data_IF_167412438623
#
_entry.id   IF_167412438623
#
_cell.length_a   1.000
_cell.length_b   1.000
_cell.length_c   1.000
_cell.angle_alpha   90.00
_cell.angle_beta   90.00
_cell.angle_gamma   90.00
#
_symmetry.space_group_name_H-M   'P 1'
#
loop_
_entity.id
_entity.type
_entity.pdbx_description
1 polymer ?
#
# COMPACT_ATOMS: atom_id res chain seq x y z
N UNK A 1 17.71 -15.10 9.15
CA UNK A 1 17.13 -16.24 10.06
C UNK A 1 15.47 -15.78 9.52
N UNK A 2 14.64 -16.67 9.11
CA UNK A 2 13.20 -16.21 8.57
C UNK A 2 12.71 -16.28 10.08
N UNK A 3 11.46 -15.33 9.08
CA UNK A 3 10.07 -15.31 10.48
C UNK A 3 9.01 -14.93 9.56
N UNK A 4 8.66 -15.83 8.31
CA UNK A 4 7.33 -15.95 7.62
C UNK A 4 6.41 -16.42 8.44
N UNK A 5 5.44 -16.10 9.30
CA UNK A 5 3.69 -16.03 9.96
C UNK A 5 2.92 -14.93 9.52
N UNK A 6 2.57 -15.65 8.33
CA UNK A 6 1.20 -15.12 7.66
C UNK A 6 0.15 -15.13 8.93
N UNK A 7 -0.58 -14.07 8.99
CA UNK A 7 -2.00 -14.39 9.16
C UNK A 7 -2.42 -14.97 9.91
N UNK A 8 -2.57 -14.61 11.45
CA UNK A 8 -3.35 -15.18 12.51
C UNK A 8 -4.79 -14.34 12.48
N UNK A 9 -5.81 -15.09 12.14
CA UNK A 9 -7.16 -14.95 11.96
C UNK A 9 -7.43 -14.82 13.30
N UNK A 10 -8.13 -13.66 13.93
CA UNK A 10 -8.67 -13.52 15.51
C UNK A 10 -10.09 -13.91 15.19
N UNK A 11 -10.57 -14.62 14.93
CA UNK A 11 -12.32 -15.35 14.82
C UNK A 11 -11.69 -15.70 16.48
N UNK A 12 -11.85 -15.21 17.66
CA UNK A 12 -12.88 -15.99 18.73
C UNK A 12 -11.96 -14.53 19.76
N UNK A 13 -13.16 -13.49 19.70
CA UNK A 13 -13.70 -12.78 21.12
C UNK A 13 -15.56 -12.38 21.18
N UNK A 14 -16.13 -13.36 20.92
CA UNK A 14 -18.13 -13.40 20.93
C UNK A 14 -17.39 -12.55 22.82
N UNK A 15 -17.95 -11.83 23.06
CA UNK A 15 -18.75 -10.93 24.10
C UNK A 15 -19.34 -10.05 24.07
N UNK A 16 -20.58 -10.73 23.76
CA UNK A 16 -22.04 -10.03 23.64
C UNK A 16 -22.06 -8.59 24.44
N UNK A 17 -21.56 -7.60 23.95
CA UNK A 17 -22.29 -6.33 24.99
C UNK A 17 -22.08 -4.66 23.84
N UNK A 18 -23.70 -4.83 24.15
CA UNK A 18 -24.09 -3.20 23.65
C UNK A 18 -23.96 -2.44 22.30
N UNK A 19 -25.12 -2.28 21.91
CA UNK A 19 -25.67 -1.25 20.68
C UNK A 19 -25.22 0.40 21.35
N UNK A 20 -25.30 0.30 22.42
CA UNK A 20 -24.67 2.00 22.44
C UNK A 20 -22.76 2.56 22.54
N UNK A 21 -22.17 1.32 22.15
CA UNK A 21 -20.93 1.43 21.58
C UNK A 21 -20.23 1.46 20.46
N UNK A 22 -21.27 1.38 19.80
CA UNK A 22 -21.25 1.36 18.61
C UNK A 22 -21.04 2.70 17.43
N UNK A 23 -22.00 3.59 18.16
CA UNK A 23 -21.80 4.71 17.72
C UNK A 23 -20.28 6.08 17.83
N UNK A 24 -20.30 5.92 18.89
CA UNK A 24 -18.74 6.04 19.50
C UNK A 24 -17.27 5.30 18.64
N UNK A 25 -17.33 3.63 18.43
CA UNK A 25 -16.30 3.50 18.01
C UNK A 25 -15.71 3.84 16.71
N UNK A 26 -16.71 4.37 15.87
CA UNK A 26 -16.70 4.54 14.40
C UNK A 26 -15.33 5.90 14.43
N UNK A 27 -15.62 7.07 15.56
CA UNK A 27 -14.63 8.12 15.14
C UNK A 27 -13.56 8.12 16.23
N UNK A 28 -13.73 6.51 16.35
CA UNK A 28 -11.79 6.26 17.64
C UNK A 28 -11.25 5.57 16.55
N UNK A 29 -12.23 3.91 15.99
CA UNK A 29 -11.07 2.88 14.96
C UNK A 29 -11.06 2.97 13.79
N UNK A 30 -10.87 4.10 13.06
CA UNK A 30 -10.54 4.62 11.69
C UNK A 30 -8.81 4.49 12.67
N UNK A 31 -8.42 3.51 12.58
CA UNK A 31 -6.90 3.80 13.25
C UNK A 31 -6.18 4.91 12.32
N UNK A 32 -5.60 5.68 12.84
CA UNK A 32 -4.71 6.55 12.31
C UNK A 32 -3.71 5.56 11.92
N UNK A 33 -3.16 4.65 11.49
CA UNK A 33 -3.02 3.84 10.77
C UNK A 33 -3.28 3.85 8.87
N UNK A 34 -3.65 4.70 9.02
CA UNK A 34 -3.63 5.82 7.12
C UNK A 34 -1.71 5.44 6.56
N UNK A 35 -1.07 5.40 7.85
CA UNK A 35 0.38 5.04 7.24
C UNK A 35 1.07 3.85 6.73
N UNK A 36 -0.21 3.53 5.49
CA UNK A 36 0.10 2.54 4.78
C UNK A 36 0.88 2.90 3.79
N UNK A 37 2.34 2.64 4.33
CA UNK A 37 2.95 2.81 2.93
C UNK A 37 2.49 2.40 1.70
N UNK A 38 2.12 3.22 1.11
CA UNK A 38 1.40 3.79 -0.31
C UNK A 38 0.96 2.34 -0.99
N UNK A 39 -0.58 2.38 -1.50
CA UNK A 39 -0.87 1.88 -2.45
C UNK A 39 0.21 1.70 -4.17
N UNK A 40 0.63 0.69 -4.32
CA UNK A 40 1.30 0.75 -5.75
C UNK A 40 0.82 0.32 -6.72
N UNK A 41 -0.66 0.35 -6.69
CA UNK A 41 -1.27 -0.17 -7.93
C UNK A 41 -2.05 0.98 -8.43
N UNK A 42 -1.77 1.50 -9.72
CA UNK A 42 -1.77 2.72 -10.28
C UNK A 42 -1.88 2.57 -11.57
N UNK A 43 -2.46 3.65 -12.20
CA UNK A 43 -2.99 3.81 -13.59
C UNK A 43 -2.19 5.43 -13.92
N UNK A 44 -1.08 5.43 -14.40
CA UNK A 44 -0.36 6.57 -14.83
C UNK A 44 -0.99 7.08 -16.40
N UNK A 45 -1.49 8.01 -16.59
CA UNK A 45 -1.95 8.69 -17.99
C UNK A 45 -1.69 10.04 -18.16
N UNK A 46 -0.54 11.28 -17.12
CA UNK A 46 -0.39 12.22 -17.28
C UNK A 46 0.66 12.32 -18.47
N UNK A 47 1.17 13.26 -19.07
CA UNK A 47 2.14 13.41 -20.06
C UNK A 47 3.49 13.19 -19.15
N UNK A 48 3.75 13.55 -17.59
CA UNK A 48 4.94 13.35 -17.24
C UNK A 48 4.42 13.05 -15.60
N UNK A 49 5.18 12.22 -14.88
CA UNK A 49 5.17 12.20 -13.07
C UNK A 49 6.15 11.39 -12.69
N UNK A 50 6.12 11.20 -11.78
CA UNK A 50 6.74 10.17 -10.95
C UNK A 50 6.50 9.23 -9.78
N UNK A 51 6.51 8.00 -9.77
CA UNK A 51 6.49 6.80 -9.37
C UNK A 51 7.42 6.76 -8.23
N UNK A 52 7.30 5.95 -6.90
CA UNK A 52 8.39 5.18 -6.29
C UNK A 52 7.66 3.69 -5.85
N UNK A 53 8.64 3.43 -5.08
CA UNK A 53 8.24 1.99 -4.04
C UNK A 53 7.67 2.73 -3.31
N UNK A 54 6.50 1.86 -2.75
CA UNK A 54 5.94 2.11 -1.21
C UNK A 54 6.84 2.15 0.08
N UNK A 55 6.59 3.03 0.37
CA UNK A 55 7.56 3.77 1.80
C UNK A 55 8.25 4.22 1.35
N UNK A 56 8.87 4.56 0.21
CA UNK A 56 9.68 5.66 0.10
C UNK A 56 10.22 6.73 0.53
N UNK A 57 11.05 6.91 0.99
CA UNK A 57 12.76 7.01 0.81
C UNK A 57 12.76 5.47 1.66
N UNK A 58 12.25 4.90 2.68
CA UNK A 58 11.94 3.61 3.26
C UNK A 58 11.94 2.47 2.70
N UNK A 59 12.88 1.63 3.18
CA UNK A 59 12.92 -0.11 2.41
C UNK A 59 11.79 -0.25 2.25
N UNK A 60 11.13 -0.95 1.10
CA UNK A 60 9.93 -1.58 1.00
C UNK A 60 9.58 -2.89 1.61
N UNK A 61 8.39 -3.00 2.05
CA UNK A 61 7.92 -4.25 2.88
C UNK A 61 8.30 -5.45 2.00
N UNK A 62 8.42 -6.43 2.83
CA UNK A 62 8.63 -7.62 1.97
C UNK A 62 7.11 -7.95 1.41
N UNK A 63 7.05 -9.33 0.72
CA UNK A 63 6.29 -9.96 -0.10
C UNK A 63 5.29 -8.64 -1.03
N UNK A 64 6.07 -7.42 -1.43
CA UNK A 64 5.06 -6.55 -2.25
C UNK A 64 4.71 -6.62 -3.74
N UNK A 65 3.58 -7.04 -4.01
CA UNK A 65 3.14 -7.19 -5.52
C UNK A 65 2.69 -5.89 -5.97
N UNK A 66 3.52 -4.66 -6.74
CA UNK A 66 3.23 -3.54 -7.21
C UNK A 66 3.15 -3.53 -8.87
N UNK A 67 2.01 -2.49 -8.98
CA UNK A 67 1.80 -2.58 -10.82
C UNK A 67 1.29 -1.14 -10.98
N UNK A 68 2.40 -0.60 -11.96
CA UNK A 68 2.21 0.89 -12.45
C UNK A 68 1.50 0.18 -14.15
N UNK A 69 0.77 1.33 -14.45
CA UNK A 69 0.53 0.97 -15.53
C UNK A 69 0.68 2.41 -15.93
N UNK A 70 1.10 2.71 -16.89
CA UNK A 70 1.57 3.38 -18.00
C UNK A 70 1.00 3.53 -19.21
N UNK A 71 0.07 4.69 -19.38
CA UNK A 71 -0.64 4.63 -20.43
C UNK A 71 -0.54 6.64 -21.10
N UNK A 72 -0.16 5.84 -22.51
CA UNK A 72 0.34 7.33 -23.23
C UNK A 72 -0.82 7.30 -24.72
N UNK A 73 -0.60 8.47 -25.57
CA UNK A 73 -1.92 8.21 -26.50
C UNK A 73 -0.94 7.63 -27.83
N UNK A 74 -1.21 7.22 -28.77
CA UNK A 74 -0.90 6.59 -29.81
C UNK A 74 -0.06 7.53 -30.38
N UNK A 75 1.35 7.19 -30.74
CA UNK A 75 2.46 7.65 -31.24
C UNK A 75 2.81 8.46 -30.69
N UNK A 76 2.74 8.36 -29.26
CA UNK A 76 3.61 8.83 -28.22
C UNK A 76 4.44 7.49 -27.36
N UNK A 77 6.25 8.05 -27.00
CA UNK A 77 6.89 7.00 -26.39
C UNK A 77 6.76 7.35 -25.16
N UNK A 78 7.18 6.49 -24.14
CA UNK A 78 7.04 6.61 -22.59
C UNK A 78 8.32 6.83 -22.22
N UNK A 79 9.36 7.60 -22.22
CA UNK A 79 10.72 7.42 -21.31
C UNK A 79 10.37 7.14 -19.72
N UNK A 80 11.43 6.14 -19.38
CA UNK A 80 11.57 5.79 -18.03
C UNK A 80 13.05 6.34 -17.68
N UNK A 81 13.20 6.81 -15.86
CA UNK A 81 14.44 7.34 -15.79
C UNK A 81 14.42 6.80 -14.35
N UNK A 82 15.38 6.09 -13.90
CA UNK A 82 15.47 5.67 -12.37
C UNK A 82 16.56 6.91 -12.00
N UNK A 83 16.41 7.13 -11.07
CA UNK A 83 16.56 8.37 -10.38
C UNK A 83 17.48 7.76 -8.94
N UNK A 84 16.86 6.60 -8.17
CA UNK A 84 16.93 6.01 -7.23
C UNK A 84 16.48 4.51 -7.51
N UNK A 85 17.90 3.43 -7.38
CA UNK A 85 17.57 2.16 -7.66
C UNK A 85 18.29 0.92 -6.84
N UNK A 86 17.31 0.37 -5.66
CA UNK A 86 18.06 -0.38 -4.65
C UNK A 86 17.10 -1.57 -4.74
N UNK A 87 17.79 -2.49 -4.63
CA UNK A 87 16.96 -4.19 -4.62
C UNK A 87 18.19 -5.28 -3.90
N UNK A 88 17.12 -5.82 -2.95
CA UNK A 88 17.55 -6.93 -2.49
C UNK A 88 18.63 -8.34 -2.99
N UNK A 89 19.39 -8.84 -2.98
CA UNK A 89 20.64 -9.82 -3.84
C UNK A 89 19.96 -11.01 -3.81
#
# INVERSE_FOLDING_TARGET
>A
MFHSDQMWNCHWKRKLHSLLFLLALCIVYVPLSAWGCANCRVVLSSPSGTFTSPCYPNDYPNSQACLWTLRAPTGYIIQITFNDFDIEE
#
